data_IF_708417909887
#
_entry.id   IF_708417909887
#
_cell.length_a   1.000
_cell.length_b   1.000
_cell.length_c   1.000
_cell.angle_alpha   90.00
_cell.angle_beta   90.00
_cell.angle_gamma   90.00
#
_symmetry.space_group_name_H-M   'P 1'
#
loop_
_entity.id
_entity.type
_entity.pdbx_description
1 polymer ?
#
# COMPACT_ATOMS: atom_id res chain seq x y z
N UNK A 1 -12.24 5.90 12.21
CA UNK A 1 -11.79 4.68 11.24
C UNK A 1 -11.73 5.22 9.79
N UNK A 2 -10.71 5.30 9.47
CA UNK A 2 -9.92 5.90 7.93
C UNK A 2 -10.25 4.82 7.03
N UNK A 3 -10.50 5.55 6.16
CA UNK A 3 -11.39 4.80 4.92
C UNK A 3 -9.91 4.63 3.46
N UNK A 4 -9.43 3.81 2.62
CA UNK A 4 -8.56 3.92 2.15
C UNK A 4 -9.19 3.49 0.45
N UNK A 5 -9.09 4.15 -0.18
CA UNK A 5 -9.32 3.64 -1.81
C UNK A 5 -8.44 2.17 -2.42
N UNK A 6 -8.41 1.69 -3.56
CA UNK A 6 -7.53 1.07 -4.18
C UNK A 6 -6.12 1.12 -4.65
N UNK A 7 -6.35 2.50 -5.39
CA UNK A 7 -5.72 3.79 -5.35
C UNK A 7 -4.33 4.02 -4.58
N UNK A 8 -4.96 4.55 -3.37
CA UNK A 8 -4.39 4.85 -2.22
C UNK A 8 -3.12 3.75 -1.44
N UNK A 9 -4.06 2.53 -1.39
CA UNK A 9 -3.35 1.22 -1.09
C UNK A 9 -2.36 1.01 -2.00
N UNK A 10 -2.55 1.00 -3.16
CA UNK A 10 -1.73 0.86 -4.19
C UNK A 10 -0.23 1.98 -4.17
N UNK A 11 -0.85 3.38 -3.90
CA UNK A 11 0.86 4.08 -3.50
C UNK A 11 0.85 3.87 -2.22
N UNK A 12 0.55 3.28 -1.59
CA UNK A 12 1.21 2.92 0.07
C UNK A 12 2.74 1.80 -0.76
N UNK A 13 2.02 0.63 -1.65
CA UNK A 13 2.72 -0.31 -1.77
C UNK A 13 3.88 -0.26 -2.85
N UNK A 14 3.83 0.93 -3.49
CA UNK A 14 4.68 1.31 -4.70
C UNK A 14 5.64 2.04 -3.47
N UNK A 15 5.61 2.94 -2.70
CA UNK A 15 6.38 3.45 -1.77
C UNK A 15 7.29 2.66 -0.66
N UNK A 16 6.68 1.36 -0.20
CA UNK A 16 7.43 0.69 0.61
C UNK A 16 8.42 0.12 -0.46
N UNK A 17 8.15 -0.85 -1.69
CA UNK A 17 9.17 -1.15 -2.42
C UNK A 17 10.02 -0.02 -2.48
N UNK A 18 10.19 1.15 -3.26
CA UNK A 18 10.21 2.26 -4.29
C UNK A 18 11.72 2.68 -2.69
N UNK A 19 10.82 3.25 -1.77
CA UNK A 19 11.80 4.12 -0.66
C UNK A 19 12.06 2.68 0.41
N UNK A 20 11.62 1.90 0.86
CA UNK A 20 11.66 1.65 2.03
C UNK A 20 12.72 0.13 1.53
N UNK A 21 12.26 -0.30 0.34
CA UNK A 21 12.63 -2.01 0.32
C UNK A 21 11.97 -2.85 0.70
N UNK A 22 11.00 -2.78 1.16
CA UNK A 22 10.30 -3.64 1.51
C UNK A 22 8.83 -4.41 0.83
N UNK A 23 8.26 -5.38 1.11
CA UNK A 23 7.55 -5.76 0.10
C UNK A 23 6.15 -6.13 1.00
N UNK A 24 5.07 -5.75 0.77
CA UNK A 24 4.04 -5.65 1.46
C UNK A 24 3.01 -5.94 0.63
N UNK A 25 1.94 -6.50 1.23
CA UNK A 25 0.52 -6.78 0.90
C UNK A 25 -0.22 -5.49 1.22
N UNK A 26 -1.45 -5.28 1.01
CA UNK A 26 -2.34 -4.01 0.79
C UNK A 26 -2.80 -3.84 1.90
N UNK A 27 -3.13 -4.99 2.97
CA UNK A 27 -3.19 -4.92 4.12
C UNK A 27 -1.95 -4.11 5.13
N UNK A 28 -0.76 -4.40 4.88
CA UNK A 28 0.60 -4.30 5.20
C UNK A 28 0.85 -3.03 4.85
N UNK A 29 -0.03 -2.17 3.64
CA UNK A 29 0.64 -1.16 2.95
C UNK A 29 -0.11 0.09 3.50
N UNK A 30 -1.70 -0.38 4.33
CA UNK A 30 -2.45 0.73 4.84
C UNK A 30 -2.02 1.58 5.80
N UNK A 31 -1.24 1.53 6.67
CA UNK A 31 -0.40 2.88 7.34
C UNK A 31 0.36 3.69 6.25
N UNK A 32 1.42 3.14 5.68
CA UNK A 32 2.11 4.36 4.13
C UNK A 32 1.06 4.71 3.25
N UNK A 33 -0.31 4.23 3.20
CA UNK A 33 -1.11 4.73 2.71
C UNK A 33 -1.66 5.94 2.96
N UNK A 34 -2.44 5.57 3.73
CA UNK A 34 -2.98 6.71 4.67
C UNK A 34 -1.78 8.17 4.79
N UNK A 35 -0.80 8.09 5.15
CA UNK A 35 0.16 8.98 5.39
C UNK A 35 0.37 9.73 4.03
N UNK A 36 0.76 8.83 2.57
CA UNK A 36 0.68 9.40 1.59
C UNK A 36 -0.15 10.29 1.33
N UNK A 37 -1.71 9.68 1.58
CA UNK A 37 -2.94 10.39 1.26
C UNK A 37 -3.06 11.81 2.41
N UNK A 38 -2.54 11.21 3.13
CA UNK A 38 -3.10 12.90 4.20
C UNK A 38 -3.95 13.21 5.15
N UNK A 39 -4.38 11.70 5.12
CA UNK A 39 -5.55 11.28 6.35
C UNK A 39 -4.92 10.99 7.51
N UNK A 40 -3.84 10.74 7.70
CA UNK A 40 -2.82 10.60 9.18
C UNK A 40 -1.42 11.89 8.87
N UNK A 41 -1.43 12.28 10.16
CA UNK A 41 0.06 12.89 10.56
C UNK A 41 0.74 12.64 12.08
N UNK A 42 1.59 13.38 12.11
CA UNK A 42 2.22 13.01 13.23
C UNK A 42 3.04 14.46 13.49
N UNK A 43 2.82 15.02 15.00
CA UNK A 43 3.65 15.65 15.25
C UNK A 43 5.02 16.05 15.95
N UNK A 44 5.00 14.32 16.23
CA UNK A 44 6.53 13.79 16.42
C UNK A 44 6.52 12.55 16.09
N UNK A 45 7.78 11.67 16.76
CA UNK A 45 7.95 9.84 16.05
C UNK A 45 6.61 9.35 15.93
N UNK A 46 6.62 8.74 14.44
CA UNK A 46 5.95 7.75 14.00
C UNK A 46 5.95 6.22 13.59
N UNK A 47 5.56 5.34 14.05
CA UNK A 47 5.91 3.96 13.52
C UNK A 47 4.36 3.54 13.13
N UNK A 48 5.18 2.98 12.00
CA UNK A 48 4.11 1.80 10.93
C UNK A 48 4.14 0.66 11.16
N UNK A 49 3.37 -0.37 11.30
CA UNK A 49 3.60 -1.74 11.00
C UNK A 49 3.33 -2.31 9.86
N UNK A 50 4.21 -3.23 9.32
CA UNK A 50 4.21 -3.49 7.85
C UNK A 50 3.71 -4.82 8.60
N UNK A 51 2.51 -5.10 8.64
CA UNK A 51 1.43 -6.64 9.32
C UNK A 51 2.27 -7.49 8.34
N UNK A 52 2.17 -7.65 7.06
CA UNK A 52 1.95 -8.78 6.26
C UNK A 52 2.42 -8.33 4.83
N UNK A 53 2.81 -9.48 4.00
CA UNK A 53 3.60 -9.61 2.68
C UNK A 53 3.54 -10.64 1.56
N UNK A 54 1.62 -11.11 2.14
CA UNK A 54 1.13 -12.25 1.62
C UNK A 54 1.00 -12.10 -0.28
N UNK A 55 1.49 -11.49 -0.61
CA UNK A 55 1.15 -10.68 -2.71
C UNK A 55 1.61 -11.73 -3.26
N UNK A 56 0.66 -11.60 -4.08
CA UNK A 56 1.01 -12.13 -5.57
C UNK A 56 2.71 -11.50 -6.47
N UNK A 57 3.46 -12.20 -6.55
CA UNK A 57 4.37 -11.08 -6.90
C UNK A 57 4.37 -10.64 -8.41
N UNK A 58 3.40 -11.43 -9.13
CA UNK A 58 3.00 -10.79 -10.39
C UNK A 58 2.02 -9.45 -10.13
N UNK A 59 1.10 -9.81 -9.32
CA UNK A 59 0.51 -8.57 -8.64
C UNK A 59 0.95 -7.31 -8.61
N UNK A 60 2.06 -7.57 -7.18
CA UNK A 60 3.14 -6.74 -6.38
C UNK A 60 3.64 -6.29 -8.00
N UNK A 61 4.64 -6.67 -8.81
CA UNK A 61 5.05 -6.29 -10.14
C UNK A 61 4.16 -5.61 -10.87
N UNK A 62 3.17 -5.54 -10.75
CA UNK A 62 2.06 -5.01 -11.71
C UNK A 62 1.92 -3.49 -11.32
N UNK A 63 1.84 -3.41 -9.90
CA UNK A 63 1.44 -2.54 -8.37
C UNK A 63 2.82 -1.67 -8.69
N UNK A 64 3.93 -2.14 -8.53
CA UNK A 64 5.27 -1.14 -8.71
C UNK A 64 5.58 -0.89 -9.71
N UNK A 65 4.90 -1.76 -10.52
CA UNK A 65 5.61 -0.68 -12.24
C UNK A 65 4.70 0.27 -12.58
N UNK A 66 3.28 0.47 -11.73
CA UNK A 66 2.38 1.23 -12.43
C UNK A 66 1.04 1.34 -12.00
N UNK A 67 0.59 0.05 -12.03
CA UNK A 67 -0.40 -0.13 -12.79
C UNK A 67 -1.39 0.12 -10.95
N UNK A 68 -3.09 0.20 -11.46
CA UNK A 68 -3.63 -0.01 -10.15
C UNK A 68 -4.64 -0.95 -10.39
N UNK A 69 -4.82 -1.83 -9.40
CA UNK A 69 -5.54 -2.74 -9.73
C UNK A 69 -7.67 -2.41 -9.52
N UNK A 70 -8.15 -3.25 -10.54
CA UNK A 70 -9.19 -2.79 -10.61
C UNK A 70 -10.08 -3.62 -9.35
N UNK A 71 -11.15 -3.12 -9.13
CA UNK A 71 -12.10 -4.09 -8.36
C UNK A 71 -12.53 -5.09 -9.49
N UNK A 72 -12.49 -5.12 -10.57
CA UNK A 72 -13.16 -5.62 -11.54
C UNK A 72 -12.54 -7.19 -11.93
N UNK A 73 -10.95 -7.35 -11.58
CA UNK A 73 -9.91 -8.72 -11.12
C UNK A 73 -10.17 -9.34 -10.44
N UNK A 74 -11.43 -9.12 -8.87
CA UNK A 74 -11.23 -9.61 -7.97
C UNK A 74 -12.29 -11.06 -8.05
N UNK A 75 -13.56 -10.47 -9.20
CA UNK A 75 -14.57 -11.49 -9.53
C UNK A 75 -14.48 -12.40 -10.53
N UNK A 76 -13.47 -13.08 -10.77
CA UNK A 76 -12.98 -14.09 -11.70
C UNK A 76 -11.99 -15.22 -11.15
#
# INVERSE_FOLDING_TARGET
VILLGEDEIAAGIRHAYEEEREIVEGAGAVGIAALLAGKIGATGPMVLILSGRNIDMALHRKIVCGETPSTVERAT
#
